data_IF_237670721083
#
_entry.id   IF_237670721083
#
_cell.length_a   1.000
_cell.length_b   1.000
_cell.length_c   1.000
_cell.angle_alpha   90.00
_cell.angle_beta   90.00
_cell.angle_gamma   90.00
#
_symmetry.space_group_name_H-M   'P 1'
#
loop_
_entity.id
_entity.type
_entity.pdbx_description
1 polymer ?
#
# COMPACT_ATOMS: atom_id res chain seq x y z
N UNK A 1 -31.20 -36.42 -6.76
CA UNK A 1 -30.44 -35.79 -5.58
C UNK A 1 -28.90 -35.70 -5.65
N UNK A 2 -28.10 -34.52 -5.00
CA UNK A 2 -26.73 -34.76 -5.36
C UNK A 2 -26.25 -35.23 -4.24
N UNK A 3 -25.34 -36.47 -4.31
CA UNK A 3 -24.79 -37.20 -3.35
C UNK A 3 -23.66 -36.25 -2.34
N UNK A 4 -24.09 -36.20 -1.46
CA UNK A 4 -23.43 -35.71 -0.18
C UNK A 4 -21.48 -35.81 -0.03
N UNK A 5 -20.63 -35.20 -0.66
CA UNK A 5 -19.13 -35.64 -0.67
C UNK A 5 -18.65 -35.30 0.77
N UNK A 6 -19.36 -36.10 1.45
CA UNK A 6 -18.95 -36.09 2.84
C UNK A 6 -17.58 -37.31 2.87
N UNK A 7 -17.52 -38.17 1.78
CA UNK A 7 -17.06 -39.46 1.95
C UNK A 7 -15.63 -39.05 1.14
N UNK A 8 -15.04 -37.79 0.82
CA UNK A 8 -13.98 -37.65 -0.01
C UNK A 8 -13.68 -37.02 1.10
N UNK A 9 -13.67 -36.46 2.80
CA UNK A 9 -12.59 -35.94 3.84
C UNK A 9 -12.33 -36.86 4.33
N UNK A 10 -13.28 -38.36 3.77
CA UNK A 10 -13.15 -39.69 4.86
C UNK A 10 -11.77 -40.69 4.30
N UNK A 11 -11.82 -40.07 3.11
CA UNK A 11 -10.89 -41.16 1.92
C UNK A 11 -10.09 -40.19 1.58
N UNK A 12 -9.70 -39.11 2.13
CA UNK A 12 -8.49 -38.47 1.26
C UNK A 12 -7.19 -38.59 2.30
N UNK A 13 -6.23 -39.07 1.09
CA UNK A 13 -4.92 -39.27 1.87
C UNK A 13 -4.05 -38.27 1.17
N UNK A 14 -3.11 -37.44 2.36
CA UNK A 14 -2.53 -36.40 2.29
C UNK A 14 -1.05 -36.82 2.12
N UNK A 15 0.00 -37.13 1.42
CA UNK A 15 1.28 -37.81 1.95
C UNK A 15 2.31 -36.28 1.04
N UNK A 16 3.06 -36.39 2.66
CA UNK A 16 3.99 -35.14 1.82
C UNK A 16 5.21 -35.82 1.17
N UNK A 17 5.29 -34.85 0.15
CA UNK A 17 7.11 -34.90 -0.90
C UNK A 17 7.60 -34.17 -0.59
N UNK A 18 8.79 -34.95 -0.88
CA UNK A 18 10.12 -33.88 -1.28
C UNK A 18 10.00 -32.61 -2.02
N UNK A 19 10.69 -31.49 -1.73
CA UNK A 19 10.30 -30.02 -2.19
C UNK A 19 8.93 -29.56 -2.42
N UNK A 20 8.38 -29.41 -1.24
CA UNK A 20 7.41 -28.38 -0.93
C UNK A 20 5.95 -28.89 -1.58
N UNK A 21 6.34 -30.23 -2.15
CA UNK A 21 5.03 -30.76 -2.48
C UNK A 21 4.25 -31.70 -1.91
N UNK A 22 2.85 -31.57 -1.99
CA UNK A 22 1.99 -32.63 -1.35
C UNK A 22 1.30 -33.89 -2.54
N UNK A 23 1.47 -34.91 -2.54
CA UNK A 23 0.40 -35.64 -2.60
C UNK A 23 -1.17 -35.63 -2.66
N UNK A 24 -2.08 -35.63 -3.25
CA UNK A 24 -3.17 -35.92 -2.67
C UNK A 24 -3.76 -36.93 -3.23
N UNK A 25 -4.39 -38.36 -2.86
CA UNK A 25 -4.80 -39.65 -3.53
C UNK A 25 -6.23 -39.49 -2.72
N UNK A 26 -7.16 -39.48 -3.53
CA UNK A 26 -8.07 -40.11 -2.67
C UNK A 26 -9.05 -41.25 -3.81
N UNK A 27 -9.69 -42.25 -3.00
CA UNK A 27 -10.57 -42.99 -3.36
C UNK A 27 -11.86 -42.93 -3.81
N UNK A 28 -12.45 -42.91 -5.04
CA UNK A 28 -14.01 -42.73 -6.02
C UNK A 28 -14.26 -43.94 -6.66
N UNK A 29 -15.67 -43.88 -6.57
CA UNK A 29 -16.69 -44.69 -6.96
C UNK A 29 -16.61 -44.78 -8.99
N UNK A 30 -16.16 -45.27 -9.52
CA UNK A 30 -16.23 -45.89 -11.33
C UNK A 30 -17.13 -44.27 -11.66
N UNK A 31 -17.90 -44.34 -11.27
CA UNK A 31 -19.57 -43.18 -11.99
C UNK A 31 -19.10 -42.12 -11.92
N UNK A 32 -17.67 -41.43 -10.08
CA UNK A 32 -18.26 -39.93 -9.98
C UNK A 32 -16.56 -39.08 -10.52
N UNK A 33 -15.73 -40.46 -10.95
CA UNK A 33 -14.01 -40.12 -11.98
C UNK A 33 -14.64 -39.12 -12.56
N UNK A 34 -15.11 -38.80 -13.56
CA UNK A 34 -15.54 -38.21 -14.43
C UNK A 34 -16.02 -36.47 -13.69
N UNK A 35 -16.99 -36.68 -13.27
CA UNK A 35 -17.13 -35.75 -12.23
C UNK A 35 -16.51 -34.73 -11.44
N UNK A 36 -15.69 -36.03 -11.03
CA UNK A 36 -14.51 -35.06 -10.31
C UNK A 36 -13.41 -34.70 -10.99
N UNK A 37 -13.19 -34.83 -12.53
CA UNK A 37 -12.10 -34.35 -13.37
C UNK A 37 -12.62 -32.88 -13.57
N UNK A 38 -13.72 -33.22 -14.03
CA UNK A 38 -14.75 -31.66 -14.07
C UNK A 38 -14.45 -30.27 -13.42
N UNK A 39 -14.68 -31.40 -11.72
CA UNK A 39 -14.75 -29.91 -10.93
C UNK A 39 -12.98 -29.87 -10.45
N UNK A 40 -12.15 -30.46 -10.55
CA UNK A 40 -10.78 -29.91 -10.62
C UNK A 40 -10.24 -29.38 -11.50
N UNK A 41 -10.93 -29.43 -13.14
CA UNK A 41 -10.73 -28.24 -14.00
C UNK A 41 -11.32 -27.10 -13.75
N UNK A 42 -12.71 -27.19 -13.12
CA UNK A 42 -12.84 -25.97 -12.77
C UNK A 42 -12.09 -25.21 -11.63
N UNK A 43 -11.58 -25.75 -10.55
CA UNK A 43 -11.00 -25.13 -9.64
C UNK A 43 -9.46 -24.82 -9.99
N UNK A 44 -8.90 -25.25 -11.10
CA UNK A 44 -7.71 -24.81 -11.92
C UNK A 44 -7.63 -23.47 -11.88
N UNK A 45 -8.66 -23.08 -12.38
CA UNK A 45 -8.90 -21.42 -12.62
C UNK A 45 -8.90 -20.43 -11.04
N UNK A 46 -9.91 -21.13 -10.48
CA UNK A 46 -9.41 -20.37 -8.64
C UNK A 46 -8.35 -20.36 -8.42
N UNK A 47 -7.75 -22.02 -8.19
CA UNK A 47 -6.42 -21.56 -7.62
C UNK A 47 -5.60 -20.91 -8.22
N UNK A 48 -5.33 -20.45 -9.25
CA UNK A 48 -4.27 -19.80 -10.14
C UNK A 48 -4.56 -18.02 -9.46
N UNK A 49 -6.02 -17.79 -9.57
CA UNK A 49 -6.56 -16.36 -8.69
C UNK A 49 -6.32 -16.53 -7.42
N UNK A 50 -6.55 -17.35 -6.49
CA UNK A 50 -6.36 -17.54 -4.76
C UNK A 50 -4.30 -17.13 -5.01
N UNK A 51 -3.76 -17.81 -5.81
CA UNK A 51 -2.35 -17.82 -5.69
C UNK A 51 -1.59 -16.66 -5.85
N UNK A 52 -2.16 -15.71 -6.44
CA UNK A 52 -2.10 -14.50 -7.46
C UNK A 52 -2.10 -13.70 -5.84
N UNK A 53 -3.40 -13.94 -5.76
CA UNK A 53 -3.46 -13.14 -4.41
C UNK A 53 -2.70 -13.32 -3.24
N UNK A 54 -2.22 -14.02 -2.80
CA UNK A 54 -1.63 -14.61 -1.85
C UNK A 54 0.05 -13.96 -2.09
N UNK A 55 0.44 -14.14 -3.43
CA UNK A 55 1.46 -13.55 -3.84
C UNK A 55 1.66 -11.85 -3.54
N UNK A 56 0.81 -11.12 -4.07
CA UNK A 56 0.10 -9.82 -3.97
C UNK A 56 0.03 -9.51 -2.08
N UNK A 57 -0.59 -10.12 -1.54
CA UNK A 57 -0.48 -10.02 0.10
C UNK A 57 0.28 -10.40 0.45
N UNK A 58 1.37 -11.03 0.22
CA UNK A 58 2.86 -11.24 0.87
C UNK A 58 3.78 -10.67 0.64
N UNK A 59 3.35 -9.55 -0.74
CA UNK A 59 4.41 -8.66 -1.29
C UNK A 59 4.06 -7.29 -0.38
N UNK A 60 2.57 -7.41 -0.09
CA UNK A 60 1.70 -5.94 0.57
C UNK A 60 2.57 -6.13 1.46
N UNK A 61 2.45 -7.39 2.27
CA UNK A 61 2.69 -7.61 3.66
C UNK A 61 4.17 -7.56 4.59
N UNK A 62 4.99 -7.99 3.19
CA UNK A 62 6.65 -7.57 3.76
C UNK A 62 6.68 -5.72 3.27
N UNK A 63 6.09 -5.38 2.68
CA UNK A 63 6.26 -3.81 2.12
C UNK A 63 5.70 -3.17 3.62
N UNK A 64 4.94 -3.61 4.38
CA UNK A 64 4.57 -3.25 5.12
C UNK A 64 5.02 -3.44 6.85
N UNK A 65 6.06 -4.26 6.81
CA UNK A 65 6.69 -5.11 7.81
C UNK A 65 8.09 -4.47 7.97
N UNK A 66 8.84 -3.36 7.48
CA UNK A 66 10.18 -3.44 7.89
C UNK A 66 10.04 -1.94 8.62
N UNK A 67 11.74 -1.65 9.24
CA UNK A 67 11.50 -0.63 10.21
C UNK A 67 12.34 0.89 8.96
N UNK A 68 12.76 0.43 7.60
CA UNK A 68 12.95 1.49 6.78
C UNK A 68 11.46 2.19 6.55
N UNK A 69 10.01 1.78 6.58
CA UNK A 69 9.29 2.97 6.46
C UNK A 69 9.20 3.23 7.82
N UNK A 70 9.67 3.16 8.79
CA UNK A 70 9.43 4.23 9.98
C UNK A 70 10.47 5.48 10.09
N UNK A 71 11.86 5.24 9.90
CA UNK A 71 12.43 5.96 9.51
C UNK A 71 12.73 6.69 8.16
N UNK A 72 11.57 6.61 7.24
CA UNK A 72 11.36 7.03 6.20
C UNK A 72 9.82 8.18 6.50
N UNK A 73 9.36 8.02 7.61
CA UNK A 73 8.12 8.85 8.05
C UNK A 73 8.85 9.94 8.91
N UNK A 74 9.72 9.11 9.81
CA UNK A 74 10.47 10.15 10.41
C UNK A 74 11.25 11.52 9.92
N UNK A 75 11.65 11.25 9.02
CA UNK A 75 12.92 11.79 7.53
C UNK A 75 11.85 12.39 6.83
N UNK A 76 10.49 12.29 6.64
CA UNK A 76 9.54 13.13 6.19
C UNK A 76 8.90 14.00 7.58
N UNK A 77 8.61 13.43 8.43
CA UNK A 77 8.38 15.02 9.59
C UNK A 77 8.95 15.57 9.78
N UNK A 78 10.34 15.30 9.78
CA UNK A 78 11.74 16.18 10.09
C UNK A 78 12.08 16.95 8.81
N UNK A 79 11.72 16.89 8.02
CA UNK A 79 11.73 17.70 6.47
C UNK A 79 9.95 18.57 6.54
N UNK A 80 8.99 17.84 7.49
CA UNK A 80 7.46 18.86 7.19
C UNK A 80 8.01 20.14 8.26
N UNK A 81 8.49 19.93 9.52
CA UNK A 81 8.75 20.46 10.55
C UNK A 81 9.75 21.81 10.12
N UNK A 82 11.09 21.19 9.36
CA UNK A 82 11.92 22.20 9.17
C UNK A 82 11.20 22.93 7.79
N UNK A 83 10.52 22.55 7.17
CA UNK A 83 9.61 23.92 6.35
C UNK A 83 8.68 24.46 6.88
N UNK A 84 7.76 24.09 7.76
CA UNK A 84 6.89 24.51 8.37
C UNK A 84 7.43 26.14 9.43
N UNK A 85 8.81 25.92 9.96
CA UNK A 85 9.37 26.85 10.66
C UNK A 85 10.20 27.61 9.57
N UNK A 86 10.90 27.55 8.96
CA UNK A 86 11.34 28.35 7.57
C UNK A 86 10.34 29.77 6.88
N UNK A 87 8.63 28.86 6.80
CA UNK A 87 7.92 29.37 6.48
C UNK A 87 7.22 30.22 7.73
N UNK A 88 6.91 30.35 8.86
CA UNK A 88 6.67 30.65 9.67
C UNK A 88 7.53 31.94 10.41
N UNK A 89 9.02 31.88 10.19
CA UNK A 89 9.70 32.76 10.25
C UNK A 89 9.80 33.62 8.90
N UNK A 90 9.40 33.34 7.99
CA UNK A 90 9.52 34.48 6.77
C UNK A 90 8.04 35.22 6.90
N UNK A 91 6.83 34.55 7.23
CA UNK A 91 5.41 35.10 7.19
C UNK A 91 6.02 36.16 8.71
N UNK A 92 6.75 35.60 9.78
CA UNK A 92 6.46 36.83 10.35
C UNK A 92 7.48 37.80 9.92
N UNK A 93 8.14 37.74 9.38
CA UNK A 93 8.91 38.86 8.72
C UNK A 93 7.97 39.52 7.44
N UNK A 94 7.16 39.28 7.33
CA UNK A 94 6.09 40.18 6.36
C UNK A 94 6.11 39.85 5.15
N UNK A 95 6.64 38.48 5.04
CA UNK A 95 6.45 38.07 3.74
C UNK A 95 5.65 37.68 3.07
N UNK A 96 4.87 37.64 2.08
CA UNK A 96 3.36 36.84 1.18
C UNK A 96 4.27 35.51 1.22
N UNK A 97 2.99 34.68 1.51
CA UNK A 97 3.24 33.29 1.11
C UNK A 97 3.96 32.68 0.23
N UNK A 98 3.23 33.52 -1.33
CA UNK A 98 4.20 33.01 -2.68
C UNK A 98 5.97 33.45 -2.67
N UNK A 99 6.17 34.41 -1.98
CA UNK A 99 7.36 35.02 -1.34
C UNK A 99 8.30 33.94 -0.52
N UNK A 100 7.55 33.61 0.93
CA UNK A 100 8.00 32.56 1.48
C UNK A 100 8.20 31.25 0.77
N UNK A 101 7.18 31.09 0.25
CA UNK A 101 7.77 29.36 -0.66
C UNK A 101 9.19 29.79 -1.65
N UNK A 102 9.08 31.05 -2.77
CA UNK A 102 10.13 31.37 -2.82
C UNK A 102 11.56 31.31 -2.65
N UNK A 103 11.22 31.63 -1.54
CA UNK A 103 12.79 31.92 -0.19
C UNK A 103 12.93 30.61 0.04
N UNK A 104 12.20 29.94 0.46
CA UNK A 104 12.46 27.97 1.11
C UNK A 104 13.06 27.41 -0.04
N UNK A 105 12.24 27.62 -1.40
CA UNK A 105 12.57 26.42 -2.54
C UNK A 105 14.15 27.10 -3.17
N UNK A 106 14.41 28.39 -3.19
CA UNK A 106 16.14 28.76 -2.57
C UNK A 106 16.71 28.13 -1.58
N UNK A 107 16.66 28.53 -0.56
CA UNK A 107 17.19 27.90 0.72
C UNK A 107 18.02 26.16 0.55
N UNK A 108 16.70 25.31 -0.49
CA UNK A 108 16.20 23.78 -0.35
C UNK A 108 17.64 23.64 -1.45
N UNK A 109 17.32 24.70 -2.53
CA UNK A 109 18.22 24.40 -3.75
C UNK A 109 19.91 24.80 -3.56
N UNK A 110 20.18 25.82 -2.52
CA UNK A 110 21.71 25.70 -1.69
C UNK A 110 22.37 24.75 -1.63
N UNK A 111 21.34 23.80 -0.81
CA UNK A 111 21.70 22.75 0.07
C UNK A 111 21.14 21.26 -1.17
N UNK A 112 20.96 21.08 -2.30
CA UNK A 112 20.94 20.32 -3.32
C UNK A 112 19.70 19.16 -2.61
N UNK A 113 19.04 19.81 -1.76
CA UNK A 113 17.85 18.90 -1.51
C UNK A 113 16.99 17.80 -2.33
N UNK A 114 16.88 16.97 -2.13
CA UNK A 114 15.96 16.18 -3.13
C UNK A 114 14.57 16.32 -3.30
N UNK A 115 13.91 16.87 -2.26
CA UNK A 115 12.51 17.80 -2.06
C UNK A 115 12.91 19.30 -2.62
N UNK A 116 13.65 19.76 -3.05
CA UNK A 116 13.53 20.97 -3.45
C UNK A 116 12.45 21.87 -4.36
N UNK A 117 11.50 20.71 -5.50
CA UNK A 117 10.52 21.74 -6.13
C UNK A 117 9.49 22.54 -5.31
N UNK A 118 8.82 23.45 -5.91
CA UNK A 118 7.96 23.91 -5.71
C UNK A 118 6.92 23.35 -5.35
N UNK A 119 6.55 22.05 -5.97
CA UNK A 119 4.72 21.80 -6.04
C UNK A 119 5.15 21.20 -4.62
N UNK A 120 6.67 20.17 -4.41
CA UNK A 120 6.78 19.83 -3.08
C UNK A 120 6.08 20.34 -1.92
N UNK A 121 7.56 21.67 -2.11
CA UNK A 121 6.99 22.47 -0.73
C UNK A 121 5.56 23.13 -0.14
N UNK A 122 4.86 23.25 -1.82
CA UNK A 122 3.72 24.15 -1.65
C UNK A 122 2.61 23.09 -1.15
N UNK A 123 2.58 21.77 -1.53
CA UNK A 123 1.76 20.61 -0.98
C UNK A 123 2.34 20.03 0.09
N UNK A 124 3.21 20.24 0.80
CA UNK A 124 3.58 19.83 2.16
C UNK A 124 3.37 21.18 2.69
N UNK A 125 3.66 22.08 2.82
CA UNK A 125 3.03 23.54 3.68
C UNK A 125 1.28 23.44 3.62
N UNK A 126 0.23 23.02 2.67
CA UNK A 126 -0.96 22.72 2.45
C UNK A 126 -1.19 21.79 3.09
N UNK A 127 -0.64 20.61 3.24
CA UNK A 127 -1.04 19.33 4.17
C UNK A 127 -0.67 19.71 5.84
N UNK A 128 0.57 20.76 6.56
CA UNK A 128 0.61 20.81 7.42
C UNK A 128 -0.52 22.10 7.53
N UNK A 129 -1.36 22.78 7.20
CA UNK A 129 -2.11 23.60 7.11
C UNK A 129 -2.28 25.32 6.83
N UNK A 130 -1.02 25.16 6.34
CA UNK A 130 -0.14 26.72 5.68
C UNK A 130 -0.87 26.99 4.27
N UNK A 131 -1.88 26.72 4.09
CA UNK A 131 -2.85 26.96 2.84
C UNK A 131 -2.43 28.53 2.96
N UNK A 132 -2.02 28.99 1.70
CA UNK A 132 -1.94 30.83 1.64
C UNK A 132 -3.54 31.09 1.11
N UNK A 133 -4.22 30.14 1.68
CA UNK A 133 -5.51 30.41 1.31
C UNK A 133 -6.02 30.77 2.37
N UNK A 134 -6.03 32.08 3.67
CA UNK A 134 -7.10 32.95 4.16
C UNK A 134 -8.56 32.63 3.42
N UNK A 135 -9.16 31.57 4.08
CA UNK A 135 -10.43 31.28 3.49
C UNK A 135 -10.98 32.77 4.18
N UNK A 136 -11.52 33.79 3.05
CA UNK A 136 -12.19 34.91 3.09
C UNK A 136 -13.80 34.44 3.30
N UNK A 137 -13.94 34.13 4.43
CA UNK A 137 -14.89 34.11 5.28
C UNK A 137 -15.91 34.68 4.59
N UNK A 138 -17.14 34.02 3.66
CA UNK A 138 -18.04 34.57 2.80
C UNK A 138 -18.89 34.83 3.95
N UNK A 139 -19.03 36.09 4.56
CA UNK A 139 -20.01 36.90 5.45
C UNK A 139 -21.04 37.41 4.34
N UNK A 140 -22.01 36.59 3.91
CA UNK A 140 -23.38 37.00 3.12
C UNK A 140 -23.94 37.38 4.09
N UNK A 141 -24.78 38.47 3.78
CA UNK A 141 -25.38 39.20 4.45
C UNK A 141 -27.43 37.91 4.20
#
# INVERSE_FOLDING_TARGET
MIPSLSFLREQLTVEALDDDQVAVTVVLPAELVRSYCFFLDSLAGFFRTTDRHSTIARALARTKSSSINQEAEDLKAAYRDRLVKSYDKYVAGGLNHKEAIKHIVSDLQKISHPWRTREVVSSTLKAAGRSGYTYRSRRGN
#
